data_IF_645172260443
#
_entry.id   IF_645172260443
#
_cell.length_a   1.000
_cell.length_b   1.000
_cell.length_c   1.000
_cell.angle_alpha   90.00
_cell.angle_beta   90.00
_cell.angle_gamma   90.00
#
_symmetry.space_group_name_H-M   'P 1'
#
loop_
_entity.id
_entity.type
_entity.pdbx_description
1 polymer ?
#
# COMPACT_ATOMS: atom_id res chain seq x y z
N UNK A 1 20.61 -1.66 -16.75
CA UNK A 1 19.44 -1.77 -17.38
C UNK A 1 18.44 -0.20 -17.71
N UNK A 2 17.81 -0.29 -18.53
CA UNK A 2 16.83 0.92 -18.94
C UNK A 2 15.54 0.38 -19.24
N UNK A 3 14.19 1.06 -18.57
CA UNK A 3 12.61 0.94 -18.65
C UNK A 3 11.98 1.84 -19.53
N UNK A 4 11.24 1.57 -20.26
CA UNK A 4 10.18 1.76 -21.08
C UNK A 4 8.89 1.37 -20.03
N UNK A 5 8.57 2.19 -19.36
CA UNK A 5 7.09 2.57 -18.08
C UNK A 5 5.66 2.25 -19.06
N UNK A 6 5.80 1.35 -19.23
CA UNK A 6 3.91 0.80 -19.63
C UNK A 6 2.71 1.17 -18.09
N UNK A 7 3.20 0.71 -17.12
CA UNK A 7 1.76 0.68 -16.07
C UNK A 7 3.00 1.73 -14.91
N UNK A 8 2.04 2.71 -14.62
CA UNK A 8 2.48 3.33 -12.91
C UNK A 8 2.04 2.71 -11.68
N UNK A 9 3.12 2.08 -10.97
CA UNK A 9 2.52 1.21 -9.86
C UNK A 9 3.55 1.37 -9.10
N UNK A 10 4.35 0.34 -9.06
CA UNK A 10 5.45 -0.40 -8.01
C UNK A 10 6.89 0.13 -8.36
N UNK A 11 6.81 2.04 -9.20
CA UNK A 11 7.65 2.69 -9.29
C UNK A 11 9.21 2.22 -9.65
N UNK A 12 8.85 1.11 -10.68
CA UNK A 12 10.10 -0.21 -10.87
C UNK A 12 11.13 1.13 -11.52
N UNK A 13 11.06 1.79 -12.41
CA UNK A 13 11.68 2.97 -13.03
C UNK A 13 12.61 3.45 -12.33
N UNK A 14 12.16 3.88 -10.80
CA UNK A 14 13.24 4.77 -9.81
C UNK A 14 13.62 3.72 -8.62
N UNK A 15 12.88 2.29 -8.53
CA UNK A 15 13.41 1.61 -7.85
C UNK A 15 14.59 0.81 -7.42
N UNK A 16 15.40 0.05 -6.92
CA UNK A 16 16.54 -0.50 -6.51
C UNK A 16 15.85 -2.17 -6.12
N UNK A 17 14.47 -2.57 -6.52
CA UNK A 17 14.03 -3.49 -5.64
C UNK A 17 13.27 -4.32 -6.88
N UNK A 18 13.75 -5.75 -6.73
CA UNK A 18 13.27 -6.76 -7.28
C UNK A 18 12.21 -7.79 -6.81
N UNK A 19 11.13 -8.10 -7.16
CA UNK A 19 10.13 -8.83 -6.13
C UNK A 19 9.55 -10.08 -7.25
N UNK A 20 9.93 -11.29 -7.03
CA UNK A 20 9.70 -12.90 -7.96
C UNK A 20 8.79 -13.49 -7.12
N UNK A 21 7.97 -14.53 -7.55
CA UNK A 21 7.15 -15.57 -7.16
C UNK A 21 8.09 -16.97 -7.63
N UNK A 22 8.56 -17.48 -6.62
CA UNK A 22 9.03 -19.06 -6.53
C UNK A 22 7.88 -19.80 -6.38
N UNK A 23 7.60 -20.62 -7.64
CA UNK A 23 6.11 -21.24 -7.98
C UNK A 23 6.46 -22.67 -6.69
N UNK A 24 7.22 -23.16 -6.48
CA UNK A 24 7.39 -24.52 -5.80
C UNK A 24 7.74 -23.60 -4.50
N UNK A 25 6.71 -23.48 -3.58
CA UNK A 25 6.72 -23.23 -1.93
C UNK A 25 5.75 -22.03 -1.89
N UNK A 26 5.25 -21.22 -3.08
CA UNK A 26 4.32 -20.47 -3.13
C UNK A 26 5.19 -19.35 -2.71
N UNK A 27 6.16 -18.96 -2.85
CA UNK A 27 7.29 -17.58 -1.83
C UNK A 27 7.26 -16.03 -3.04
N UNK A 28 6.52 -15.36 -2.65
CA UNK A 28 7.25 -14.09 -3.09
C UNK A 28 8.05 -13.67 -2.68
N UNK A 29 9.37 -13.19 -3.10
CA UNK A 29 10.44 -13.13 -2.70
C UNK A 29 11.07 -11.64 -3.25
N UNK A 30 11.56 -10.82 -2.14
CA UNK A 30 12.27 -9.35 -2.54
C UNK A 30 13.67 -9.66 -1.85
N UNK A 31 14.22 -8.72 -3.15
CA UNK A 31 15.71 -8.22 -3.59
C UNK A 31 15.70 -6.65 -3.30
N UNK A 32 16.49 -6.04 -2.37
CA UNK A 32 17.09 -4.50 -2.84
C UNK A 32 18.40 -4.14 -3.02
N UNK A 33 18.86 -4.10 -4.21
CA UNK A 33 20.00 -4.11 -4.23
C UNK A 33 19.92 -2.81 -5.31
N UNK A 34 19.84 -1.31 -4.83
CA UNK A 34 20.14 -0.14 -5.80
C UNK A 34 21.08 0.14 -6.36
N UNK A 35 22.19 -0.48 -6.42
CA UNK A 35 23.17 -0.58 -7.16
C UNK A 35 23.21 -1.08 -8.14
N UNK A 36 22.69 -2.52 -8.29
CA UNK A 36 22.50 -3.33 -9.71
C UNK A 36 20.91 -3.06 -10.32
N UNK A 37 20.33 -3.30 -9.43
CA UNK A 37 18.50 -3.24 -10.26
C UNK A 37 18.26 -1.85 -10.85
N UNK A 38 18.28 -0.47 -9.87
CA UNK A 38 18.00 0.69 -9.95
C UNK A 38 18.43 1.00 -11.78
N UNK A 39 17.21 0.93 -12.19
CA UNK A 39 17.52 1.59 -14.14
C UNK A 39 18.53 2.69 -14.25
N UNK A 40 19.16 2.87 -15.20
CA UNK A 40 19.92 4.21 -15.30
C UNK A 40 19.51 5.11 -16.25
N UNK A 41 17.85 4.81 -16.55
CA UNK A 41 16.87 6.17 -17.29
C UNK A 41 15.65 4.99 -17.35
N UNK A 42 14.95 5.93 -17.26
CA UNK A 42 13.85 5.51 -17.93
C UNK A 42 12.67 6.58 -18.92
N UNK A 43 12.62 5.69 -20.01
CA UNK A 43 11.28 6.75 -21.08
C UNK A 43 10.07 6.33 -20.19
N UNK A 44 9.05 7.83 -20.09
CA UNK A 44 8.27 7.69 -19.30
C UNK A 44 7.00 8.44 -20.07
N UNK A 45 6.68 7.79 -21.15
CA UNK A 45 5.30 8.42 -21.54
C UNK A 45 4.55 8.00 -21.47
N UNK A 46 3.57 8.91 -21.20
CA UNK A 46 2.17 8.80 -20.60
C UNK A 46 1.12 8.31 -21.55
N UNK A 47 1.02 8.01 -22.45
CA UNK A 47 0.27 7.74 -23.64
C UNK A 47 0.50 6.41 -24.03
N UNK A 48 1.81 5.53 -23.34
CA UNK A 48 1.72 3.91 -23.27
C UNK A 48 0.76 3.69 -22.40
N UNK A 49 0.26 4.31 -21.09
CA UNK A 49 -0.61 3.99 -20.20
C UNK A 49 -2.05 4.07 -20.64
N UNK A 50 -2.83 4.83 -21.82
CA UNK A 50 -3.72 4.92 -22.55
C UNK A 50 -4.87 3.87 -22.37
N UNK A 51 -4.16 2.49 -22.85
CA UNK A 51 -4.88 1.42 -22.64
C UNK A 51 -5.08 0.65 -21.30
N UNK A 52 -4.32 1.26 -20.48
CA UNK A 52 -4.57 0.39 -18.96
C UNK A 52 -6.06 -0.09 -18.77
N UNK A 53 -6.29 -1.17 -18.48
CA UNK A 53 -7.69 -1.18 -17.99
C UNK A 53 -8.12 -0.77 -16.24
N UNK A 54 -8.77 0.36 -16.24
CA UNK A 54 -9.64 1.07 -15.16
C UNK A 54 -9.03 0.46 -13.87
N UNK A 55 -9.61 -1.15 -13.79
CA UNK A 55 -8.62 -2.20 -12.48
C UNK A 55 -7.81 -2.10 -12.20
N UNK A 56 -6.38 -2.23 -13.44
CA UNK A 56 -5.31 -1.98 -13.11
C UNK A 56 -4.59 -0.27 -13.13
N UNK A 57 -5.25 0.85 -13.49
CA UNK A 57 -4.82 1.77 -13.08
C UNK A 57 -5.02 2.19 -11.28
N UNK A 58 -6.24 1.74 -11.03
CA UNK A 58 -6.77 2.15 -9.39
C UNK A 58 -6.17 0.94 -8.62
N UNK A 59 -5.40 -0.47 -8.95
CA UNK A 59 -5.11 -1.21 -8.30
C UNK A 59 -3.57 -0.44 -8.18
N UNK A 60 -2.65 -0.11 -9.56
CA UNK A 60 -1.32 0.55 -9.45
C UNK A 60 -1.38 1.87 -8.75
N UNK A 61 -2.69 2.82 -8.72
CA UNK A 61 -2.42 3.71 -7.62
C UNK A 61 -2.63 3.55 -6.19
N UNK A 62 -3.19 2.12 -5.76
CA UNK A 62 -3.15 1.66 -4.29
C UNK A 62 -1.71 1.30 -4.29
N UNK A 63 -0.97 0.72 -5.23
CA UNK A 63 0.49 0.22 -4.78
C UNK A 63 0.78 1.66 -4.60
N UNK A 64 0.82 2.33 -5.14
CA UNK A 64 1.87 3.57 -4.71
C UNK A 64 1.59 4.60 -3.47
N UNK A 65 0.27 4.21 -2.92
CA UNK A 65 -0.19 4.45 -1.63
C UNK A 65 0.71 3.77 -0.99
N UNK A 66 0.60 2.65 -1.01
CA UNK A 66 1.21 1.67 -0.12
C UNK A 66 2.56 1.85 0.24
N UNK A 67 3.42 1.89 -1.02
CA UNK A 67 4.84 2.03 -1.00
C UNK A 67 5.31 3.28 -0.21
N UNK A 68 4.32 4.78 -0.35
CA UNK A 68 4.25 5.67 0.62
C UNK A 68 4.23 5.44 1.94
N UNK A 69 2.98 4.49 2.60
CA UNK A 69 2.38 4.17 3.74
C UNK A 69 3.30 3.47 4.39
N UNK A 70 3.79 2.39 3.95
CA UNK A 70 4.89 1.93 4.29
C UNK A 70 6.42 2.42 4.82
N UNK A 71 6.89 3.81 4.54
CA UNK A 71 7.69 4.60 4.62
C UNK A 71 7.06 5.82 5.92
N UNK A 72 6.13 5.98 5.83
CA UNK A 72 5.52 7.21 6.98
C UNK A 72 5.10 6.61 8.23
N UNK A 73 4.55 5.17 7.92
CA UNK A 73 4.65 4.43 9.45
C UNK A 73 5.88 4.37 9.86
N UNK A 74 6.51 4.87 10.53
CA UNK A 74 7.85 4.46 10.75
C UNK A 74 8.31 5.16 12.68
N UNK A 75 9.07 4.49 13.86
CA UNK A 75 9.01 5.20 14.88
C UNK A 75 10.44 6.28 14.41
N UNK A 76 11.08 6.75 13.37
CA UNK A 76 11.72 7.73 13.53
C UNK A 76 11.03 8.97 13.85
N UNK A 77 12.18 9.80 15.06
CA UNK A 77 12.00 11.39 15.11
C UNK A 77 12.56 12.12 14.12
N UNK A 78 12.34 13.11 14.39
CA UNK A 78 12.12 14.25 13.55
C UNK A 78 12.20 14.69 12.36
N UNK A 79 10.83 13.71 11.66
CA UNK A 79 10.91 13.70 10.02
C UNK A 79 10.04 14.50 9.69
N UNK A 80 9.71 15.44 10.21
CA UNK A 80 8.53 16.60 9.46
C UNK A 80 8.30 16.40 8.14
N UNK A 81 9.85 17.00 7.67
CA UNK A 81 10.11 17.48 6.02
C UNK A 81 9.32 15.89 5.02
N UNK A 82 9.79 14.74 6.29
CA UNK A 82 9.66 13.38 4.94
C UNK A 82 8.38 13.34 5.15
N UNK A 83 7.70 13.58 5.83
CA UNK A 83 5.78 12.91 6.66
C UNK A 83 5.21 14.22 6.00
N UNK A 84 5.69 15.41 5.35
CA UNK A 84 5.16 16.33 4.99
C UNK A 84 5.13 15.91 3.02
N UNK A 85 5.79 15.37 2.99
CA UNK A 85 6.34 15.58 0.55
C UNK A 85 5.46 13.73 1.14
N UNK A 86 5.17 13.02 1.81
CA UNK A 86 4.72 12.00 2.03
C UNK A 86 3.00 11.83 1.84
N UNK A 87 2.48 13.04 2.98
CA UNK A 87 1.17 13.39 3.25
C UNK A 87 0.71 14.27 1.77
N UNK A 88 1.69 15.17 0.96
CA UNK A 88 1.34 15.76 -0.08
C UNK A 88 1.03 15.27 -1.26
N UNK A 89 2.02 13.83 -1.04
CA UNK A 89 2.40 12.81 -2.50
C UNK A 89 0.81 11.82 -2.25
N UNK A 90 0.55 11.40 -1.32
CA UNK A 90 -0.86 10.73 -0.79
C UNK A 90 -2.26 11.85 -1.20
N UNK A 91 -2.18 12.87 -0.46
CA UNK A 91 -3.71 14.04 -1.23
C UNK A 91 -3.30 14.16 -2.69
N UNK A 92 -2.12 14.14 -3.46
CA UNK A 92 -1.99 14.19 -4.85
C UNK A 92 -2.48 13.18 -5.60
N UNK A 93 -1.88 11.53 -5.25
CA UNK A 93 -2.68 10.10 -5.55
C UNK A 93 -4.32 10.21 -5.49
N UNK A 94 -5.06 10.77 -4.40
CA UNK A 94 -6.29 10.67 -3.72
C UNK A 94 -7.29 11.38 -4.77
N UNK A 95 -6.34 12.73 -5.15
CA UNK A 95 -7.36 13.66 -6.15
C UNK A 95 -7.16 12.75 -7.53
N UNK A 96 -6.24 12.90 -8.16
CA UNK A 96 -5.85 12.50 -9.23
C UNK A 96 -6.51 11.00 -9.70
N UNK A 97 -6.38 10.07 -9.21
CA UNK A 97 -6.96 8.99 -9.63
C UNK A 97 -8.62 9.03 -10.07
N UNK A 98 -9.32 9.45 -9.15
CA UNK A 98 -10.36 9.41 -10.04
C UNK A 98 -11.04 10.06 -10.94
N UNK A 99 -9.76 10.99 -11.03
CA UNK A 99 -10.03 12.03 -12.24
C UNK A 99 -9.31 11.29 -13.59
N UNK A 100 -8.11 10.59 -13.44
CA UNK A 100 -7.62 9.64 -14.48
C UNK A 100 -8.72 8.22 -14.78
N UNK A 101 -8.89 7.86 -13.91
CA UNK A 101 -10.60 6.80 -14.40
C UNK A 101 -11.23 7.33 -15.41
N UNK A 102 -11.54 8.66 -15.06
CA UNK A 102 -12.42 9.51 -15.40
C UNK A 102 -12.38 10.03 -17.06
N UNK A 103 -11.56 10.09 -17.33
CA UNK A 103 -10.69 10.94 -18.34
C UNK A 103 -8.76 9.90 -19.06
N UNK A 104 -9.13 8.52 -19.08
CA UNK A 104 -8.46 7.64 -19.10
C UNK A 104 -7.30 7.96 -20.23
N UNK A 105 -7.71 8.71 -21.15
CA UNK A 105 -6.73 8.72 -22.04
C UNK A 105 -6.23 10.56 -21.72
N UNK A 106 -6.35 11.29 -20.82
CA UNK A 106 -5.93 12.43 -20.82
C UNK A 106 -4.30 12.16 -20.20
N UNK A 107 -3.70 13.07 -21.62
CA UNK A 107 -2.13 13.00 -21.23
C UNK A 107 -1.51 13.52 -19.61
N UNK A 108 -2.19 14.41 -19.38
CA UNK A 108 -1.82 15.77 -18.33
C UNK A 108 -2.05 14.67 -16.95
N UNK A 109 -3.01 14.68 -16.86
CA UNK A 109 -3.65 13.54 -15.49
C UNK A 109 -2.52 12.39 -15.60
N UNK A 110 -2.72 11.30 -16.92
CA UNK A 110 -1.82 10.51 -16.77
C UNK A 110 -0.11 10.80 -16.52
N UNK A 111 0.33 11.59 -17.04
CA UNK A 111 1.53 12.16 -16.57
C UNK A 111 1.95 12.25 -15.31
N UNK A 112 1.16 12.86 -14.41
CA UNK A 112 1.30 13.21 -12.86
C UNK A 112 0.64 12.20 -12.28
N UNK A 113 0.14 10.81 -12.77
CA UNK A 113 0.14 9.81 -11.92
C UNK A 113 1.51 9.20 -11.73
N UNK A 114 1.80 8.66 -13.56
CA UNK A 114 3.30 8.42 -13.35
C UNK A 114 4.14 8.82 -12.76
N UNK A 115 3.84 9.95 -12.74
CA UNK A 115 5.19 11.22 -11.50
C UNK A 115 5.27 10.75 -10.21
N UNK A 116 4.26 10.64 -10.26
CA UNK A 116 3.37 10.22 -8.70
C UNK A 116 3.85 8.80 -8.00
N UNK A 117 3.74 7.72 -8.87
CA UNK A 117 4.30 6.46 -8.92
C UNK A 117 6.17 6.13 -8.69
N UNK A 118 6.77 7.52 -9.82
CA UNK A 118 8.05 7.04 -9.36
C UNK A 118 8.58 7.92 -8.05
N UNK A 119 7.92 8.87 -7.72
CA UNK A 119 8.39 9.66 -6.31
C UNK A 119 7.92 8.85 -5.29
N UNK A 120 6.51 8.06 -5.34
CA UNK A 120 6.32 6.68 -4.12
C UNK A 120 7.25 6.03 -3.77
N UNK A 121 8.11 5.66 -4.80
CA UNK A 121 9.06 4.45 -4.87
C UNK A 121 10.63 4.72 -5.18
N UNK A 122 11.04 5.60 -5.42
CA UNK A 122 12.70 6.17 -5.54
C UNK A 122 13.32 6.33 -4.37
N UNK A 123 12.93 6.50 -2.90
CA UNK A 123 13.19 6.50 -1.59
C UNK A 123 12.79 7.99 -1.33
N UNK A 124 12.58 8.96 -1.83
CA UNK A 124 12.23 10.13 -1.16
C UNK A 124 11.38 10.20 -0.22
N UNK A 125 10.33 9.54 0.08
CA UNK A 125 9.22 8.84 1.28
C UNK A 125 10.34 8.33 2.28
N UNK A 126 11.10 7.92 2.29
CA UNK A 126 11.77 7.49 2.79
C UNK A 126 13.51 7.94 3.06
N UNK A 127 13.27 9.02 2.98
CA UNK A 127 14.56 9.70 3.46
C UNK A 127 14.84 10.16 5.62
N UNK A 128 16.00 9.31 5.57
CA UNK A 128 15.80 9.74 7.39
C UNK A 128 14.95 8.55 7.88
N UNK A 129 14.19 7.70 7.34
CA UNK A 129 13.54 7.10 8.27
C UNK A 129 14.02 5.58 8.07
N UNK A 130 13.36 4.52 9.07
CA UNK A 130 13.20 3.45 9.20
C UNK A 130 11.79 2.86 8.56
N UNK A 131 12.18 1.98 7.38
CA UNK A 131 11.11 1.78 6.39
C UNK A 131 10.62 0.13 7.44
N UNK A 132 8.98 0.31 7.43
CA UNK A 132 8.08 -0.97 7.68
C UNK A 132 8.00 -2.26 6.80
N UNK A 133 7.79 -2.41 5.93
CA UNK A 133 6.98 -3.21 4.82
C UNK A 133 6.01 -3.99 5.23
N UNK A 134 5.40 -3.95 6.55
CA UNK A 134 4.18 -5.10 6.98
C UNK A 134 3.27 -5.34 6.13
N UNK A 135 2.89 -4.33 5.36
CA UNK A 135 1.73 -4.31 4.87
C UNK A 135 1.82 -4.98 3.53
N UNK A 136 3.41 -4.61 2.66
CA UNK A 136 3.33 -5.47 1.61
C UNK A 136 4.00 -6.75 2.32
N UNK A 137 4.30 -7.61 3.31
CA UNK A 137 4.93 -8.83 3.25
C UNK A 137 3.53 -9.51 4.01
N UNK A 138 2.38 -8.77 4.46
CA UNK A 138 1.16 -9.67 4.74
C UNK A 138 0.29 -9.75 3.09
N UNK A 139 0.54 -8.87 2.73
CA UNK A 139 0.24 -9.11 1.19
C UNK A 139 0.62 -10.19 -0.16
N UNK A 140 2.25 -9.97 0.35
CA UNK A 140 3.03 -11.13 -0.52
C UNK A 140 2.57 -12.60 -0.11
N UNK A 141 1.75 -12.85 1.17
CA UNK A 141 1.20 -14.03 1.05
C UNK A 141 -0.28 -14.29 0.36
N UNK A 142 -0.90 -13.20 0.19
CA UNK A 142 -2.09 -13.37 -0.29
C UNK A 142 -1.54 -13.60 -1.85
N UNK A 143 -0.88 -12.62 -2.40
CA UNK A 143 -0.49 -12.80 -3.63
C UNK A 143 -0.04 -14.32 -4.07
N UNK A 144 0.51 -14.89 -3.48
CA UNK A 144 1.32 -16.03 -3.52
C UNK A 144 0.37 -17.17 -3.24
N UNK A 145 -0.60 -17.32 -2.17
CA UNK A 145 -1.55 -18.35 -2.20
C UNK A 145 -2.36 -18.21 -2.89
N UNK A 146 -3.01 -17.45 -3.66
CA UNK A 146 -4.42 -16.89 -3.72
C UNK A 146 -4.55 -16.22 -5.24
N UNK A 147 -3.21 -15.86 -5.82
CA UNK A 147 -2.95 -15.04 -6.95
C UNK A 147 -3.35 -14.11 -7.50
N UNK A 148 -4.11 -13.46 -6.25
CA UNK A 148 -4.63 -11.68 -6.37
C UNK A 148 -3.62 -11.07 -6.82
N UNK A 149 -4.03 -10.19 -7.45
CA UNK A 149 -3.68 -8.85 -8.08
C UNK A 149 -2.86 -7.64 -6.97
N UNK A 150 -1.42 -7.53 -6.73
CA UNK A 150 -0.73 -7.13 -5.45
C UNK A 150 -1.17 -6.03 -4.70
N UNK A 151 -2.04 -4.71 -5.97
CA UNK A 151 -2.19 -3.61 -5.55
C UNK A 151 -3.78 -4.05 -4.75
N UNK A 152 -4.43 -4.75 -5.49
CA UNK A 152 -5.82 -5.23 -5.07
C UNK A 152 -5.79 -6.02 -3.44
N UNK A 153 -4.52 -6.86 -3.33
CA UNK A 153 -4.28 -7.38 -1.99
C UNK A 153 -3.76 -6.38 -1.25
N UNK A 154 -3.00 -5.49 -1.58
CA UNK A 154 -2.44 -3.77 -0.43
C UNK A 154 -4.09 -3.53 -0.55
N UNK A 155 -4.79 -3.28 -1.08
CA UNK A 155 -6.34 -2.56 -0.46
C UNK A 155 -6.68 -3.29 0.18
N UNK A 156 -7.00 -4.24 1.03
CA UNK A 156 -7.32 -5.07 2.22
C UNK A 156 -6.48 -4.90 2.95
N UNK A 157 -5.36 -4.98 3.12
CA UNK A 157 -4.12 -4.99 3.54
C UNK A 157 -4.10 -3.75 4.37
N UNK A 158 -3.96 -2.66 3.49
CA UNK A 158 -3.56 -1.70 4.48
C UNK A 158 -4.59 -1.24 5.24
N UNK A 159 -6.00 -1.30 5.18
CA UNK A 159 -6.69 -0.39 6.11
C UNK A 159 -6.77 -1.59 7.19
N UNK A 160 -6.59 -2.92 7.17
CA UNK A 160 -6.84 -3.55 8.24
C UNK A 160 -5.56 -3.44 9.38
N UNK A 161 -4.80 -3.25 8.58
CA UNK A 161 -3.00 -3.06 9.37
C UNK A 161 -3.47 -1.66 10.31
N UNK A 162 -3.68 -0.47 9.26
CA UNK A 162 -4.20 0.38 10.17
C UNK A 162 -4.95 0.38 11.00
N UNK A 163 -6.35 -0.29 11.08
CA UNK A 163 -7.33 -0.80 12.10
C UNK A 163 -6.40 -1.19 13.64
N UNK A 164 -5.55 -2.19 13.01
CA UNK A 164 -4.70 -2.90 13.89
C UNK A 164 -3.84 -1.71 14.86
N UNK A 165 -3.27 -0.95 14.26
CA UNK A 165 -2.18 -0.14 14.66
C UNK A 165 -3.12 0.87 15.29
N UNK A 166 -4.01 1.45 14.78
CA UNK A 166 -5.39 2.28 15.99
C UNK A 166 -5.10 1.99 17.38
N UNK A 167 -5.11 0.60 17.76
CA UNK A 167 -5.00 -0.11 19.42
C UNK A 167 -3.34 0.08 20.04
N UNK A 168 -2.41 0.48 18.90
CA UNK A 168 -1.05 0.38 19.63
C UNK A 168 -0.47 1.29 19.13
N UNK A 169 -0.43 2.23 17.62
CA UNK A 169 0.62 3.25 17.74
C UNK A 169 -0.48 4.06 17.44
N UNK A 170 -1.76 4.77 17.81
CA UNK A 170 -3.04 5.04 17.77
C UNK A 170 -2.42 6.71 17.01
N UNK A 171 -1.17 7.51 17.61
CA UNK A 171 -0.48 9.01 17.49
C UNK A 171 -0.61 9.14 15.70
N UNK A 172 0.21 8.08 15.10
CA UNK A 172 0.81 8.07 14.00
C UNK A 172 -0.14 7.90 12.92
N UNK A 173 -1.24 6.90 12.85
CA UNK A 173 -2.53 6.68 12.13
C UNK A 173 -3.62 7.72 12.29
N UNK A 174 -3.80 8.80 13.37
CA UNK A 174 -4.83 9.89 14.13
C UNK A 174 -3.72 10.79 13.02
N UNK A 175 -2.64 11.62 13.12
CA UNK A 175 -1.44 12.23 12.33
C UNK A 175 -2.25 11.89 10.80
N UNK A 176 -2.40 10.84 10.56
CA UNK A 176 -2.74 10.62 9.16
C UNK A 176 -4.33 10.81 8.51
N UNK A 177 -5.04 10.62 9.50
CA UNK A 177 -6.65 11.12 9.38
C UNK A 177 -6.63 12.48 9.31
N UNK A 178 -5.82 13.45 10.17
CA UNK A 178 -6.18 14.75 9.51
C UNK A 178 -5.66 15.48 8.39
N UNK A 179 -4.10 14.58 8.52
CA UNK A 179 -3.46 15.01 7.00
C UNK A 179 -4.10 15.21 5.83
N UNK A 180 -4.00 13.75 5.59
CA UNK A 180 -4.67 13.04 4.51
C UNK A 180 -6.37 13.06 4.03
N UNK A 181 -6.78 12.43 5.30
CA UNK A 181 -7.91 12.23 5.47
C UNK A 181 -9.25 13.60 5.38
N UNK A 182 -8.71 14.45 5.89
CA UNK A 182 -8.89 15.82 6.13
C UNK A 182 -10.50 15.53 7.79
N UNK A 183 -9.69 15.07 8.78
CA UNK A 183 -10.37 14.13 9.61
C UNK A 183 -10.50 15.72 10.83
N UNK A 184 -11.20 16.38 11.14
CA UNK A 184 -11.49 17.07 12.19
C UNK A 184 -10.73 16.52 13.41
N UNK A 185 -9.93 17.41 14.56
CA UNK A 185 -9.58 16.31 15.64
C UNK A 185 -10.59 16.87 16.44
N UNK A 186 -11.12 15.62 16.90
CA UNK A 186 -12.10 15.36 17.90
C UNK A 186 -11.58 15.90 19.27
N UNK A 187 -10.13 15.42 19.76
CA UNK A 187 -9.39 15.35 20.67
C UNK A 187 -9.39 14.15 21.51
N UNK A 188 -10.18 12.88 20.70
CA UNK A 188 -10.02 11.72 21.04
C UNK A 188 -9.13 10.83 19.49
N UNK A 189 -7.42 10.78 19.66
CA UNK A 189 -7.44 9.86 18.94
C UNK A 189 -7.62 8.59 18.10
N UNK A 190 -7.73 8.06 18.82
CA UNK A 190 -8.59 6.40 18.28
C UNK A 190 -9.68 6.92 17.44
N UNK A 191 -10.59 7.78 17.78
CA UNK A 191 -12.13 8.05 17.24
C UNK A 191 -11.41 8.96 15.77
N UNK A 192 -10.26 9.13 15.92
CA UNK A 192 -9.62 10.34 14.85
C UNK A 192 -9.20 9.41 13.64
N UNK A 193 -8.40 8.25 14.06
CA UNK A 193 -7.86 7.63 13.61
C UNK A 193 -9.15 6.50 12.84
N UNK A 194 -9.62 6.18 13.40
CA UNK A 194 -10.74 5.00 12.97
C UNK A 194 -12.05 5.75 11.36
N UNK A 195 -12.04 7.37 11.79
CA UNK A 195 -12.31 7.83 10.94
C UNK A 195 -11.42 8.24 9.59
N UNK A 196 -10.49 8.42 9.78
CA UNK A 196 -9.41 8.33 8.82
C UNK A 196 -9.43 6.98 8.06
N UNK A 197 -9.14 5.63 8.91
CA UNK A 197 -9.61 4.15 7.86
C UNK A 197 -11.03 4.15 7.45
N UNK A 198 -11.90 4.81 7.88
CA UNK A 198 -13.14 4.66 7.39
C UNK A 198 -12.95 5.58 5.86
N UNK A 199 -12.74 6.52 6.08
CA UNK A 199 -12.39 7.37 4.52
C UNK A 199 -11.40 6.68 3.50
N UNK A 200 -10.17 6.15 4.11
CA UNK A 200 -9.62 5.58 3.31
C UNK A 200 -10.41 4.38 2.77
N UNK A 201 -11.23 3.56 3.46
CA UNK A 201 -11.93 2.70 2.94
C UNK A 201 -13.15 2.79 2.06
N UNK A 202 -13.49 4.40 1.79
CA UNK A 202 -14.47 4.59 1.20
C UNK A 202 -13.71 5.45 -0.16
N UNK A 203 -12.83 5.85 -0.30
CA UNK A 203 -11.91 6.41 -1.55
C UNK A 203 -11.62 4.76 -2.12
N UNK A 204 -11.09 3.79 -1.51
CA UNK A 204 -10.80 2.85 -2.12
C UNK A 204 -11.99 1.99 -2.97
N UNK A 205 -13.13 1.99 -2.40
CA UNK A 205 -14.14 1.45 -2.88
C UNK A 205 -14.44 2.18 -4.31
N UNK A 206 -14.24 4.35 -3.60
CA UNK A 206 -14.60 4.63 -4.97
C UNK A 206 -13.77 4.23 -6.22
N UNK A 207 -12.56 3.87 -6.26
CA UNK A 207 -12.00 3.86 -7.17
C UNK A 207 -12.10 2.47 -7.60
N UNK A 208 -13.19 1.70 -7.30
CA UNK A 208 -13.23 0.03 -7.60
C UNK A 208 -12.41 -0.91 -6.60
N UNK A 209 -11.92 -0.47 -5.60
CA UNK A 209 -10.39 -1.60 -5.03
C UNK A 209 -11.38 -2.80 -3.93
N UNK A 210 -11.67 -3.56 -3.78
CA UNK A 210 -11.73 -4.69 -2.84
C UNK A 210 -11.37 -3.93 -1.12
N UNK A 211 -12.10 -4.49 -0.54
CA UNK A 211 -11.57 -3.75 1.35
C UNK A 211 -11.76 -4.73 1.83
N UNK A 212 -12.74 -6.38 1.91
CA UNK A 212 -12.35 -7.38 2.56
C UNK A 212 -11.80 -8.35 1.90
N UNK A 213 -10.80 -9.37 2.48
CA UNK A 213 -10.80 -10.67 1.70
C UNK A 213 -12.22 -11.02 0.82
N UNK A 214 -13.50 -11.27 1.04
CA UNK A 214 -14.37 -11.70 0.28
C UNK A 214 -14.56 -10.82 -1.02
N UNK A 215 -14.63 -9.17 -0.88
CA UNK A 215 -14.45 -8.42 -2.01
C UNK A 215 -13.24 -8.89 -2.84
N UNK A 216 -11.98 -9.18 -2.71
CA UNK A 216 -10.76 -9.51 -3.30
C UNK A 216 -10.99 -11.22 -4.05
N UNK A 217 -11.87 -11.62 -3.97
CA UNK A 217 -12.95 -13.37 -4.12
C UNK A 217 -11.58 -13.92 -3.34
N UNK A 218 -11.25 -14.02 -2.06
CA UNK A 218 -11.05 -15.01 -1.39
C UNK A 218 -11.77 -14.80 -0.10
N UNK A 219 -12.98 -15.77 -0.67
CA UNK A 219 -14.30 -16.16 0.50
C UNK A 219 -13.70 -17.12 1.53
N UNK A 220 -12.58 -18.59 1.20
CA UNK A 220 -12.59 -18.92 2.42
C UNK A 220 -10.71 -18.94 3.07
N UNK A 221 -10.49 -17.76 3.71
CA UNK A 221 -8.90 -17.77 3.61
C UNK A 221 -8.44 -18.79 4.83
N UNK A 222 -7.18 -19.45 4.27
CA UNK A 222 -6.79 -20.52 4.95
C UNK A 222 -5.72 -19.39 6.18
N UNK A 223 -6.51 -18.63 7.33
CA UNK A 223 -5.21 -17.64 7.73
C UNK A 223 -4.33 -18.64 9.05
N UNK A 224 -3.96 -19.65 8.77
CA UNK A 224 -3.27 -20.15 10.18
C UNK A 224 -2.36 -20.64 9.09
N UNK A 225 -2.46 -21.26 7.74
CA UNK A 225 -1.65 -21.00 6.47
C UNK A 225 -0.64 -19.67 6.28
N UNK A 226 -1.51 -18.41 5.91
CA UNK A 226 -0.93 -17.31 5.72
C UNK A 226 -0.54 -17.01 6.86
N UNK A 227 -0.37 -16.93 8.66
CA UNK A 227 0.49 -17.14 9.15
C UNK A 227 1.36 -17.59 9.80
N UNK A 228 1.64 -18.87 9.00
CA UNK A 228 2.35 -19.77 9.43
C UNK A 228 3.32 -19.48 8.40
N UNK A 229 3.33 -19.32 6.82
CA UNK A 229 3.88 -18.81 5.71
C UNK A 229 4.87 -18.06 5.84
N UNK A 230 3.76 -16.56 6.69
CA UNK A 230 4.50 -15.63 6.58
C UNK A 230 5.89 -15.21 7.50
N UNK A 231 5.88 -15.68 8.92
CA UNK A 231 6.83 -16.34 9.85
C UNK A 231 7.61 -17.11 9.44
N UNK A 232 7.41 -18.16 8.60
CA UNK A 232 8.50 -19.07 8.42
C UNK A 232 9.12 -18.03 7.28
N UNK A 233 9.06 -17.10 6.58
CA UNK A 233 9.62 -16.62 4.89
C UNK A 233 10.74 -15.45 5.89
N UNK A 234 9.52 -14.53 6.60
CA UNK A 234 10.03 -13.18 7.20
C UNK A 234 10.80 -13.11 8.66
N UNK A 235 10.70 -14.46 9.51
CA UNK A 235 11.08 -14.26 10.77
C UNK A 235 10.00 -13.99 11.72
N UNK A 236 10.60 -13.61 13.13
CA UNK A 236 9.50 -13.61 14.59
C UNK A 236 10.26 -12.72 15.06
N UNK A 237 10.01 -11.61 15.49
CA UNK A 237 8.92 -10.71 14.74
C UNK A 237 9.09 -10.17 13.80
N UNK A 238 7.75 -9.95 12.53
CA UNK A 238 7.51 -9.36 11.29
C UNK A 238 7.32 -7.80 11.51
N UNK A 239 8.06 -6.93 10.79
CA UNK A 239 8.06 -5.20 11.20
C UNK A 239 8.78 -4.71 11.71
N UNK A 240 8.62 -3.23 11.12
CA UNK A 240 10.16 -2.49 12.79
C UNK A 240 8.85 -1.34 12.91
N UNK A 241 8.28 -1.30 12.50
CA UNK A 241 6.77 0.06 12.86
C UNK A 241 6.08 -0.73 14.30
N UNK A 242 5.65 -1.69 14.36
CA UNK A 242 5.50 -2.83 14.97
C UNK A 242 5.71 -4.09 15.07
N UNK A 243 6.80 -4.78 16.04
CA UNK A 243 7.15 -6.12 15.84
C UNK A 243 6.21 -7.32 15.84
N UNK A 244 5.16 -7.53 14.88
CA UNK A 244 3.95 -8.28 15.08
C UNK A 244 4.55 -9.65 15.31
N UNK A 245 4.02 -10.51 15.90
CA UNK A 245 4.01 -11.63 16.44
C UNK A 245 3.32 -12.55 15.16
N UNK A 246 2.82 -13.71 15.61
CA UNK A 246 2.17 -14.79 14.68
C UNK A 246 0.33 -14.56 15.08
N UNK A 247 0.59 -14.19 16.54
CA UNK A 247 -1.31 -13.66 17.28
C UNK A 247 -1.71 -12.56 16.60
N UNK A 248 -0.76 -11.31 17.01
CA UNK A 248 -0.98 -9.80 16.19
C UNK A 248 -1.28 -10.80 14.57
N UNK A 249 -0.52 -11.21 13.37
CA UNK A 249 -0.68 -11.20 12.15
C UNK A 249 -1.83 -11.72 12.33
N UNK A 250 -2.13 -12.78 12.84
CA UNK A 250 -3.77 -13.97 12.57
C UNK A 250 -4.46 -12.13 12.80
N UNK A 251 -4.45 -11.76 13.93
CA UNK A 251 -5.48 -10.71 14.19
C UNK A 251 -5.76 -9.49 12.95
N UNK A 252 -4.89 -9.38 12.66
CA UNK A 252 -4.85 -8.35 11.35
C UNK A 252 -5.33 -9.20 10.22
N UNK A 253 -5.09 -10.67 9.75
CA UNK A 253 -5.98 -11.44 9.10
C UNK A 253 -7.27 -11.71 9.12
N UNK A 254 -7.86 -11.67 10.70
CA UNK A 254 -8.96 -12.03 10.61
C UNK A 254 -9.83 -10.37 10.40
N UNK A 255 -9.44 -9.36 10.99
CA UNK A 255 -9.54 -7.71 10.59
C UNK A 255 -9.90 -7.76 9.05
N UNK A 256 -9.11 -8.66 8.03
CA UNK A 256 -9.84 -8.47 6.65
C UNK A 256 -10.42 -9.05 6.34
N UNK A 257 -11.28 -9.97 7.10
CA UNK A 257 -12.15 -11.20 6.73
C UNK A 257 -13.44 -10.33 7.47
N UNK A 258 -13.72 -9.34 8.39
CA UNK A 258 -14.53 -8.82 9.00
C UNK A 258 -15.86 -8.48 8.02
N UNK A 259 -16.67 -8.81 6.86
CA UNK A 259 -17.79 -8.24 6.63
C UNK A 259 -18.46 -7.54 7.51
N UNK A 260 -18.89 -6.08 7.83
CA UNK A 260 -19.35 -5.40 8.39
C UNK A 260 -20.95 -6.06 8.50
N UNK A 261 -21.22 -6.46 9.87
CA UNK A 261 -22.26 -6.37 10.44
C UNK A 261 -22.94 -5.31 9.57
N UNK A 262 -23.99 -5.72 9.09
CA UNK A 262 -25.19 -4.64 8.43
C UNK A 262 -25.76 -4.58 9.66
N UNK A 263 -26.09 -3.64 10.69
CA UNK A 263 -26.78 -3.52 11.92
C UNK A 263 -26.77 -2.21 11.95
N UNK A 264 -28.41 -1.90 11.28
CA UNK A 264 -29.21 -0.99 12.36
C UNK A 264 -28.88 1.14 12.24
#
# INVERSE_FOLDING_TARGET
>A
MGVVLTIPAAGSEGSGNSVITKLNGLQKISLKTPKVLRPRFALMNPELTFTLPPYQTAAGATDMMAHILERYFNNTNATELTDNVSEALLRTIIDLVPRVLAEPENYDLRANLMWSGTLAHNGICGTGVVEDWTSHFLEHELSAIYGVTHGAGLAVVSPAYQTFMASHNVKKIAKLAHTVWGVERSGNDKSDALEGISRFKAFLRSIGMPVTLAELGVENPDIDLLVKSLHAHKGNPVGNFYPLTPADTKEIYELMNCRKSESA
#
